data_IF_289145865095
#
_entry.id   IF_289145865095
#
_cell.length_a   1.000
_cell.length_b   1.000
_cell.length_c   1.000
_cell.angle_alpha   90.00
_cell.angle_beta   90.00
_cell.angle_gamma   90.00
#
_symmetry.space_group_name_H-M   'P 1'
#
loop_
_entity.id
_entity.type
_entity.pdbx_description
1 polymer ?
#
# COMPACT_ATOMS: atom_id res chain seq x y z
N UNK A 1 -13.13 -16.79 26.32
CA UNK A 1 -12.21 -17.59 25.30
C UNK A 1 -12.29 -17.63 24.26
N UNK A 2 -11.10 -16.71 23.65
CA UNK A 2 -11.19 -16.74 21.83
C UNK A 2 -9.85 -17.34 21.77
N UNK A 3 -9.82 -18.64 20.83
CA UNK A 3 -8.84 -18.80 20.62
C UNK A 3 -8.17 -17.95 19.52
N UNK A 4 -6.79 -18.33 19.50
CA UNK A 4 -5.49 -17.69 18.87
C UNK A 4 -5.95 -18.68 17.90
N UNK A 5 -6.05 -18.23 16.36
CA UNK A 5 -6.20 -18.71 15.42
C UNK A 5 -4.59 -18.22 14.57
N UNK A 6 -3.72 -18.70 14.56
CA UNK A 6 -2.64 -18.50 13.89
C UNK A 6 -2.05 -17.11 13.80
N UNK A 7 -1.71 -16.21 13.80
CA UNK A 7 -0.62 -15.22 13.21
C UNK A 7 0.13 -16.09 12.52
N UNK A 8 -0.14 -15.92 11.03
CA UNK A 8 1.06 -16.31 9.91
C UNK A 8 2.34 -15.61 10.36
N UNK A 9 3.44 -16.15 11.02
CA UNK A 9 4.53 -15.48 11.50
C UNK A 9 5.77 -15.48 9.86
N UNK A 10 5.72 -14.39 9.43
CA UNK A 10 6.57 -14.97 8.90
C UNK A 10 7.79 -14.84 9.15
N UNK A 11 8.68 -15.66 8.81
CA UNK A 11 10.09 -16.25 9.08
C UNK A 11 11.01 -14.52 9.24
N UNK A 12 12.01 -14.76 9.96
CA UNK A 12 12.60 -13.46 10.44
C UNK A 12 13.31 -13.07 9.73
N UNK A 13 13.83 -13.99 8.24
CA UNK A 13 15.07 -13.67 7.71
C UNK A 13 14.97 -12.83 6.60
N UNK A 14 14.07 -11.83 6.08
CA UNK A 14 13.88 -10.59 5.16
C UNK A 14 13.43 -9.36 6.04
N UNK A 15 13.81 -8.77 7.07
CA UNK A 15 13.98 -7.58 7.82
C UNK A 15 14.80 -6.80 7.30
N UNK A 16 16.22 -7.32 6.04
CA UNK A 16 17.23 -6.28 5.54
C UNK A 16 15.83 -5.95 4.28
N UNK A 17 16.22 -4.61 4.33
CA UNK A 17 15.59 -3.50 3.05
C UNK A 17 14.17 -2.79 3.17
N UNK A 18 13.60 -3.29 4.11
CA UNK A 18 12.84 -2.88 4.51
C UNK A 18 12.60 -1.46 5.17
N UNK A 19 12.05 -0.38 4.73
CA UNK A 19 12.20 1.18 5.12
C UNK A 19 10.70 1.75 5.54
N UNK A 20 9.81 0.78 5.68
CA UNK A 20 8.52 1.68 6.59
C UNK A 20 8.88 1.47 7.62
N UNK A 21 8.53 2.43 8.70
CA UNK A 21 8.57 3.08 10.27
C UNK A 21 7.50 1.60 10.64
N UNK A 22 7.91 1.36 11.53
CA UNK A 22 6.69 -0.22 11.51
C UNK A 22 5.80 1.00 13.27
N UNK A 23 6.04 2.05 13.67
CA UNK A 23 5.02 3.02 14.21
C UNK A 23 3.79 2.74 13.45
N UNK A 24 3.66 2.46 12.24
CA UNK A 24 2.39 2.34 11.31
C UNK A 24 1.64 1.59 11.93
N UNK A 25 1.91 0.90 12.86
CA UNK A 25 0.81 -0.46 13.78
C UNK A 25 0.74 0.55 14.43
N UNK A 26 0.72 1.75 14.99
CA UNK A 26 0.43 2.16 16.63
C UNK A 26 -0.98 3.58 16.06
N UNK A 27 -0.84 3.05 14.62
CA UNK A 27 -2.30 4.06 14.03
C UNK A 27 -3.23 3.36 13.30
N UNK A 28 -2.59 2.17 13.20
CA UNK A 28 -3.74 0.93 12.27
C UNK A 28 -3.99 -0.44 13.33
N UNK A 29 -5.19 -0.58 13.34
CA UNK A 29 -5.46 -1.78 13.61
C UNK A 29 -6.11 -2.95 13.10
N UNK A 30 -6.08 -4.09 12.49
CA UNK A 30 -7.09 -5.10 11.26
C UNK A 30 -7.70 -5.85 12.16
N UNK A 31 -9.00 -5.15 12.49
CA UNK A 31 -10.26 -5.61 13.12
C UNK A 31 -10.56 -7.47 12.36
N UNK A 32 -10.55 -8.03 11.31
CA UNK A 32 -10.78 -8.91 10.53
C UNK A 32 -9.31 -8.98 9.50
N UNK A 33 -8.69 -10.37 9.58
CA UNK A 33 -8.67 -10.48 7.92
C UNK A 33 -9.37 -11.74 7.38
N UNK A 34 -9.60 -12.19 6.75
CA UNK A 34 -10.65 -13.09 6.26
C UNK A 34 -10.08 -13.69 4.56
N UNK A 35 -9.87 -14.94 4.40
CA UNK A 35 -10.26 -15.48 3.02
C UNK A 35 -10.98 -15.44 2.18
N UNK A 36 -11.65 -15.14 1.51
CA UNK A 36 -13.07 -15.55 0.82
C UNK A 36 -12.97 -16.60 -0.25
N UNK A 37 -11.80 -16.79 -1.12
CA UNK A 37 -11.92 -17.73 -1.92
C UNK A 37 -10.37 -18.51 -1.54
N UNK A 38 -9.68 -19.55 -1.76
CA UNK A 38 -8.39 -20.08 -2.00
C UNK A 38 -7.27 -18.44 -2.59
N UNK A 39 -8.32 -18.16 -3.14
CA UNK A 39 -7.38 -16.99 -4.63
C UNK A 39 -7.73 -15.71 -4.10
N UNK A 40 -8.57 -15.31 -2.82
CA UNK A 40 -8.73 -13.76 -2.36
C UNK A 40 -8.75 -13.50 -0.88
N UNK A 41 -8.07 -13.26 -0.37
CA UNK A 41 -8.15 -12.72 0.92
C UNK A 41 -8.03 -10.75 1.07
N UNK A 42 -8.61 -10.76 2.15
CA UNK A 42 -9.09 -9.07 2.55
C UNK A 42 -8.58 -9.00 4.11
N UNK A 43 -8.06 -7.61 4.50
CA UNK A 43 -7.47 -7.47 5.70
C UNK A 43 -8.37 -6.10 5.85
N UNK A 44 -9.41 -5.91 6.48
CA UNK A 44 -10.13 -4.73 6.95
C UNK A 44 -9.81 -3.60 8.06
N UNK A 45 -9.10 -2.94 8.02
CA UNK A 45 -8.70 -2.00 8.44
C UNK A 45 -9.22 -1.01 8.94
N UNK A 46 -9.03 -0.36 10.32
CA UNK A 46 -9.49 0.51 11.19
C UNK A 46 -8.24 1.66 11.70
N UNK A 47 -8.45 3.12 11.68
CA UNK A 47 -7.23 4.12 11.99
C UNK A 47 -8.61 4.26 13.54
N UNK A 48 -7.12 3.56 14.40
CA UNK A 48 -7.07 3.55 15.68
C UNK A 48 -7.86 4.89 16.49
N UNK A 49 -8.39 4.59 17.50
CA UNK A 49 -9.14 5.65 18.24
C UNK A 49 -8.22 6.29 19.72
N UNK A 50 -8.37 7.55 19.74
CA UNK A 50 -7.33 7.86 21.18
C UNK A 50 -8.39 8.92 21.83
N UNK A 51 -8.57 8.51 23.36
CA UNK A 51 -10.11 9.37 24.01
C UNK A 51 -11.16 9.57 22.23
N UNK A 52 -11.94 10.11 22.23
CA UNK A 52 -13.01 9.90 21.66
C UNK A 52 -12.81 10.40 20.35
N UNK A 53 -11.79 10.09 19.84
CA UNK A 53 -11.70 10.58 18.57
C UNK A 53 -10.48 10.05 17.82
N UNK A 54 -10.88 9.89 16.21
CA UNK A 54 -10.10 8.99 15.47
C UNK A 54 -8.81 9.93 15.49
N UNK A 55 -7.69 9.10 15.01
CA UNK A 55 -6.48 9.44 15.02
C UNK A 55 -6.03 9.69 13.55
N UNK A 56 -7.10 10.08 12.96
CA UNK A 56 -6.73 10.53 11.19
C UNK A 56 -5.64 11.71 10.78
N UNK A 57 -5.82 12.70 11.73
CA UNK A 57 -4.49 13.68 12.06
C UNK A 57 -3.57 13.30 12.28
N UNK A 58 -3.10 12.43 13.28
CA UNK A 58 -2.17 11.60 13.16
C UNK A 58 -1.41 10.94 12.47
N UNK A 59 -1.87 10.39 11.85
CA UNK A 59 -1.86 9.18 11.36
C UNK A 59 -1.56 9.61 9.78
N UNK A 60 -1.71 10.40 9.27
CA UNK A 60 -1.56 11.43 8.09
C UNK A 60 -0.38 12.13 8.08
N UNK A 61 0.07 13.13 9.28
CA UNK A 61 0.92 13.49 10.19
C UNK A 61 2.27 12.56 10.07
N UNK A 62 2.19 11.26 10.27
CA UNK A 62 3.61 9.98 10.48
C UNK A 62 3.47 9.39 9.40
N UNK A 63 2.51 9.26 8.19
CA UNK A 63 2.66 8.85 6.77
C UNK A 63 3.51 9.81 5.79
N UNK A 64 2.98 11.27 6.14
CA UNK A 64 3.79 12.35 5.40
C UNK A 64 5.37 12.29 6.11
N UNK A 65 5.67 12.13 7.36
CA UNK A 65 7.34 12.21 7.87
C UNK A 65 7.92 11.22 7.66
N UNK A 66 7.31 9.88 7.25
CA UNK A 66 7.61 8.52 6.12
C UNK A 66 7.67 8.70 4.40
N UNK A 67 7.56 10.04 3.97
CA UNK A 67 7.67 9.80 2.66
C UNK A 67 9.20 10.26 2.23
N UNK A 68 9.91 10.65 2.83
CA UNK A 68 11.60 10.50 2.43
C UNK A 68 11.29 9.19 2.19
N UNK A 69 11.60 7.74 3.08
CA UNK A 69 11.34 6.62 2.84
C UNK A 69 10.91 6.01 1.87
N UNK A 70 9.60 6.54 1.29
CA UNK A 70 8.86 5.98 -0.13
C UNK A 70 9.76 6.23 -1.33
N UNK A 71 9.74 7.95 -0.79
CA UNK A 71 10.47 8.48 -2.19
C UNK A 71 11.96 8.94 -2.56
N UNK A 72 12.72 8.31 -1.45
CA UNK A 72 14.10 8.71 -2.26
C UNK A 72 14.69 7.24 -2.18
N UNK A 73 16.14 7.10 -2.90
CA UNK A 73 16.92 5.93 -2.97
C UNK A 73 17.90 5.86 -2.03
N UNK A 74 18.18 4.68 -1.52
CA UNK A 74 19.19 4.14 -0.74
C UNK A 74 20.34 5.40 -0.41
N UNK A 75 20.67 5.87 -1.21
CA UNK A 75 22.27 6.29 -1.21
C UNK A 75 22.07 8.07 -0.87
N UNK A 76 20.52 8.37 -1.36
CA UNK A 76 19.94 9.69 -0.96
C UNK A 76 20.04 9.54 0.65
N UNK A 77 18.99 8.64 0.97
CA UNK A 77 18.74 8.66 2.42
C UNK A 77 20.07 8.34 3.01
N UNK A 78 21.25 7.85 3.12
CA UNK A 78 22.20 7.62 3.61
C UNK A 78 23.40 8.57 3.70
N UNK A 79 23.31 9.58 2.57
CA UNK A 79 23.47 10.99 2.50
C UNK A 79 23.39 11.61 3.57
N UNK A 80 22.28 11.40 4.15
CA UNK A 80 21.45 11.87 5.53
C UNK A 80 22.45 12.22 6.73
N UNK A 81 22.74 10.91 6.76
CA UNK A 81 23.77 10.24 8.03
C UNK A 81 24.83 11.71 8.13
N UNK A 82 25.74 11.37 6.68
CA UNK A 82 27.03 12.59 6.41
C UNK A 82 26.75 14.00 6.88
N UNK A 83 25.36 14.40 7.11
CA UNK A 83 25.36 15.89 7.30
C UNK A 83 23.65 15.82 7.57
N UNK A 84 23.11 15.76 8.84
CA UNK A 84 21.95 15.48 8.86
C UNK A 84 20.88 16.98 8.79
N UNK A 85 21.60 18.22 9.21
CA UNK A 85 21.26 19.40 9.34
C UNK A 85 21.41 19.91 7.97
N UNK A 86 22.63 19.84 7.33
CA UNK A 86 22.08 20.80 6.03
C UNK A 86 21.48 19.56 5.26
N UNK A 87 21.27 18.52 5.46
CA UNK A 87 20.76 17.83 3.94
C UNK A 87 19.17 17.45 4.24
N UNK A 88 18.58 17.77 5.71
CA UNK A 88 17.26 17.03 5.91
C UNK A 88 16.26 17.57 4.78
N UNK A 89 16.29 19.03 5.09
CA UNK A 89 15.34 19.80 4.33
C UNK A 89 15.14 19.82 2.78
N UNK A 90 16.61 19.90 2.34
CA UNK A 90 17.09 19.36 0.75
C UNK A 90 16.86 18.12 0.48
N UNK A 91 16.91 16.91 1.07
CA UNK A 91 15.84 15.63 0.95
C UNK A 91 14.44 15.44 1.07
N UNK A 92 14.37 16.30 2.21
CA UNK A 92 12.85 16.66 2.52
C UNK A 92 11.80 17.39 0.79
N UNK A 93 12.56 18.35 0.37
CA UNK A 93 12.17 19.08 -0.50
C UNK A 93 12.22 17.94 -1.84
N UNK A 94 13.05 17.48 -1.96
CA UNK A 94 13.49 16.37 -2.78
C UNK A 94 12.12 15.13 -3.39
N UNK A 95 11.99 14.83 -1.81
CA UNK A 95 10.88 13.96 -1.44
C UNK A 95 9.69 14.37 -2.29
N UNK A 96 9.34 15.68 -1.95
CA UNK A 96 7.74 16.15 -2.03
C UNK A 96 7.92 16.48 -3.52
N UNK A 97 9.01 17.10 -4.24
CA UNK A 97 8.88 17.04 -5.46
C UNK A 97 8.77 16.26 -6.42
N UNK A 98 9.49 14.75 -5.68
CA UNK A 98 8.99 13.31 -6.24
C UNK A 98 7.63 13.14 -6.30
N UNK A 99 6.91 13.31 -5.33
CA UNK A 99 5.71 13.23 -4.57
C UNK A 99 4.27 13.94 -5.60
N UNK A 100 4.85 15.09 -5.36
CA UNK A 100 3.90 16.12 -6.38
C UNK A 100 3.82 16.07 -8.11
N UNK A 101 5.26 15.52 -8.24
CA UNK A 101 5.71 16.30 -9.85
C UNK A 101 4.19 15.48 -10.81
N UNK A 102 3.63 14.46 -10.57
CA UNK A 102 2.78 14.22 -11.45
C UNK A 102 1.80 14.91 -11.72
N UNK A 103 1.04 15.49 -10.81
CA UNK A 103 0.02 16.32 -11.23
C UNK A 103 0.22 17.58 -10.73
N UNK A 104 -0.24 18.71 -11.73
CA UNK A 104 -0.57 20.00 -11.74
C UNK A 104 -1.80 20.32 -10.26
N UNK A 105 -2.22 19.46 -9.96
CA UNK A 105 -3.07 19.20 -9.44
C UNK A 105 -2.99 17.67 -8.58
N UNK A 106 -2.35 18.23 -7.10
CA UNK A 106 -2.34 16.88 -6.24
C UNK A 106 -4.21 16.53 -6.35
N UNK A 107 -4.20 15.19 -6.48
CA UNK A 107 -5.78 14.58 -6.17
C UNK A 107 -5.88 13.73 -5.18
N UNK A 108 -4.82 13.49 -4.45
CA UNK A 108 -5.18 12.81 -3.30
C UNK A 108 -4.92 11.78 -3.00
N UNK A 109 -4.79 11.03 -4.85
CA UNK A 109 -4.77 9.13 -4.86
C UNK A 109 -3.33 8.96 -4.31
N UNK A 110 -2.27 10.15 -4.30
CA UNK A 110 -0.64 9.77 -4.10
C UNK A 110 -0.79 8.99 -2.62
N UNK A 111 -1.74 9.76 -1.40
CA UNK A 111 -1.61 9.06 -0.19
C UNK A 111 -1.54 7.37 -0.07
N UNK A 112 -2.56 7.32 -0.88
CA UNK A 112 -2.97 5.69 -0.93
C UNK A 112 -1.74 4.68 -1.51
N UNK A 113 -0.73 5.34 -2.39
CA UNK A 113 0.31 4.73 -2.76
C UNK A 113 1.12 4.53 -1.68
N UNK A 114 0.87 6.32 -0.62
CA UNK A 114 2.16 5.95 0.42
C UNK A 114 1.31 4.72 1.54
N UNK A 115 0.53 4.73 1.76
CA UNK A 115 0.00 3.85 2.63
C UNK A 115 -0.22 2.51 2.29
N UNK A 116 -0.24 2.18 0.87
CA UNK A 116 -0.14 0.69 0.45
C UNK A 116 1.24 0.20 0.65
N UNK A 117 2.12 1.24 0.50
CA UNK A 117 3.59 0.85 0.69
C UNK A 117 3.83 0.19 2.16
N UNK A 118 3.19 1.09 3.17
CA UNK A 118 3.45 0.44 4.56
C UNK A 118 2.89 -0.55 4.87
N UNK A 119 1.43 -0.62 4.14
CA UNK A 119 0.60 -2.32 4.20
C UNK A 119 2.08 -3.12 3.47
N UNK A 120 2.27 -3.31 2.25
CA UNK A 120 2.96 -3.92 2.08
C UNK A 120 4.67 -4.46 3.01
N UNK A 121 5.19 -3.49 3.25
CA UNK A 121 6.62 -3.30 3.95
C UNK A 121 6.42 -3.68 5.50
N UNK A 122 5.36 -3.28 6.42
CA UNK A 122 4.84 -3.28 7.63
C UNK A 122 4.38 -4.28 8.18
N UNK A 123 3.09 -4.80 6.85
CA UNK A 123 1.74 -5.93 7.41
C UNK A 123 2.69 -7.21 6.41
N UNK A 124 2.71 -7.08 5.45
CA UNK A 124 3.41 -7.96 4.55
C UNK A 124 4.63 -8.16 4.78
N UNK A 125 5.71 -8.05 5.61
CA UNK A 125 7.42 -7.87 5.18
C UNK A 125 7.96 -8.11 3.89
N UNK A 126 6.80 -7.15 2.85
CA UNK A 126 7.38 -7.15 1.72
C UNK A 126 8.24 -6.16 1.27
N UNK A 127 9.66 -6.11 0.94
CA UNK A 127 10.16 -5.38 -0.12
C UNK A 127 10.28 -4.76 -0.83
N UNK A 128 10.14 -3.39 -0.88
CA UNK A 128 9.59 -3.06 -2.33
C UNK A 128 10.89 -3.16 -3.46
N UNK A 129 10.50 -3.66 -4.04
CA UNK A 129 11.68 -3.88 -5.58
C UNK A 129 12.22 -2.90 -6.70
N UNK A 130 10.97 -2.35 -6.74
CA UNK A 130 10.93 -0.96 -7.67
C UNK A 130 10.48 0.21 -7.05
N UNK A 131 11.05 1.28 -6.90
CA UNK A 131 10.85 2.21 -6.24
C UNK A 131 10.36 3.64 -7.68
N UNK A 132 8.77 3.40 -8.21
CA UNK A 132 8.00 4.18 -8.98
C UNK A 132 8.23 5.99 -8.90
N UNK A 133 8.66 6.18 -7.70
CA UNK A 133 9.18 7.66 -7.86
C UNK A 133 10.35 8.14 -8.40
N UNK A 134 11.46 6.89 -8.63
CA UNK A 134 12.49 6.91 -8.92
C UNK A 134 12.26 6.89 -10.23
N UNK A 135 11.83 6.14 -11.11
CA UNK A 135 11.54 6.10 -12.33
C UNK A 135 10.52 7.33 -12.99
N UNK A 136 9.74 8.00 -12.20
CA UNK A 136 9.34 9.11 -12.80
C UNK A 136 9.74 9.99 -12.87
N UNK A 137 11.25 10.15 -12.42
CA UNK A 137 12.53 11.20 -12.98
C UNK A 137 12.87 11.25 -14.04
N UNK A 138 13.17 10.06 -14.55
CA UNK A 138 13.68 9.51 -15.85
C UNK A 138 12.56 9.91 -16.94
N UNK A 139 13.13 10.98 -17.55
CA UNK A 139 11.94 11.84 -18.44
C UNK A 139 11.45 10.85 -19.95
N UNK A 140 12.00 9.95 -20.14
CA UNK A 140 11.37 9.02 -20.90
C UNK A 140 10.99 7.30 -20.44
N UNK A 141 11.08 7.04 -18.98
CA UNK A 141 10.70 5.50 -18.60
C UNK A 141 9.26 6.20 -18.10
N UNK A 142 7.92 5.24 -18.41
CA UNK A 142 6.57 5.65 -18.05
C UNK A 142 6.51 3.91 -17.58
N UNK A 143 6.19 4.16 -15.91
CA UNK A 143 5.77 2.58 -15.73
C UNK A 143 4.46 2.70 -15.68
N UNK A 144 3.53 1.80 -16.67
CA UNK A 144 2.08 1.82 -16.81
C UNK A 144 1.58 1.47 -15.97
N UNK A 145 1.97 0.35 -15.36
CA UNK A 145 1.01 -0.64 -14.50
C UNK A 145 0.71 -0.31 -12.97
N UNK A 146 1.50 -1.37 -12.44
CA UNK A 146 1.17 -1.01 -10.70
C UNK A 146 1.64 0.03 -10.27
N UNK A 147 1.16 0.26 -8.53
CA UNK A 147 1.37 1.58 -8.63
C UNK A 147 2.61 1.14 -7.05
N UNK A 148 3.02 0.25 -6.98
CA UNK A 148 3.47 -0.12 -6.14
C UNK A 148 4.28 -1.86 -6.44
N UNK A 149 5.46 -2.46 -6.64
CA UNK A 149 6.34 -3.52 -6.73
C UNK A 149 6.96 -4.55 -5.97
N UNK A 150 6.65 -4.91 -4.80
CA UNK A 150 7.21 -5.64 -3.78
C UNK A 150 7.34 -7.06 -3.70
N UNK A 151 8.54 -7.70 -3.21
CA UNK A 151 8.50 -8.74 -2.98
C UNK A 151 8.23 -9.41 -1.25
N UNK A 152 8.03 -10.52 -1.15
CA UNK A 152 7.54 -11.19 -0.11
C UNK A 152 8.16 -12.40 0.22
N UNK A 153 8.37 -13.28 1.31
CA UNK A 153 8.18 -14.57 1.38
C UNK A 153 7.42 -15.00 2.47
N UNK A 154 6.45 -16.34 2.59
CA UNK A 154 5.51 -16.96 3.47
C UNK A 154 6.52 -18.30 3.05
N UNK A 155 6.81 -18.86 4.18
CA UNK A 155 7.43 -20.37 4.03
C UNK A 155 8.34 -20.08 3.09
N UNK A 156 8.41 -21.02 2.01
CA UNK A 156 8.64 -21.40 0.93
C UNK A 156 8.30 -20.53 -0.10
N UNK A 157 6.93 -20.24 -0.23
CA UNK A 157 6.43 -19.21 -1.00
C UNK A 157 7.14 -17.77 -1.35
N UNK A 158 6.99 -17.41 -2.46
CA UNK A 158 7.91 -16.23 -3.08
C UNK A 158 7.12 -15.89 -3.68
N UNK A 159 6.36 -14.62 -3.42
CA UNK A 159 5.44 -13.69 -3.67
C UNK A 159 6.00 -12.25 -4.08
N UNK A 160 5.33 -11.98 -5.60
CA UNK A 160 5.62 -10.85 -6.43
C UNK A 160 4.03 -9.96 -5.98
N UNK A 161 4.46 -8.89 -4.89
CA UNK A 161 2.92 -8.11 -5.30
C UNK A 161 2.74 -7.09 -5.66
N UNK A 162 1.86 -7.02 -6.54
CA UNK A 162 1.46 -6.16 -7.70
C UNK A 162 0.62 -5.46 -7.29
N UNK A 163 0.86 -3.94 -6.82
CA UNK A 163 0.11 -3.00 -5.44
C UNK A 163 -0.59 -1.98 -6.81
N UNK A 164 -2.02 -2.09 -5.91
CA UNK A 164 -2.83 -0.43 -7.03
C UNK A 164 -3.51 0.00 -5.98
N UNK A 165 -3.97 1.52 -5.80
CA UNK A 165 -4.36 2.16 -4.59
C UNK A 165 -5.65 2.57 -4.98
N UNK A 166 -6.30 3.29 -4.49
CA UNK A 166 -7.57 4.30 -5.17
C UNK A 166 -8.26 4.58 -3.49
N UNK A 167 -8.22 5.66 -3.86
CA UNK A 167 -8.95 6.68 -2.51
C UNK A 167 -10.04 7.21 -3.04
N UNK A 168 -11.15 7.33 -2.31
CA UNK A 168 -12.77 8.01 -3.26
C UNK A 168 -13.38 8.63 -1.65
N UNK A 169 -14.63 8.88 -1.93
CA UNK A 169 -15.84 8.94 -1.19
C UNK A 169 -16.60 7.97 -1.18
N UNK A 170 -16.45 7.12 -1.94
CA UNK A 170 -17.70 5.89 -2.49
C UNK A 170 -16.84 4.35 -2.10
N UNK A 171 -17.11 3.79 -1.21
CA UNK A 171 -16.58 2.25 -1.65
C UNK A 171 -16.78 1.66 -2.87
N UNK A 172 -18.27 1.33 -3.33
CA UNK A 172 -18.08 1.12 -5.09
C UNK A 172 -17.38 1.96 -6.22
N UNK A 173 -16.97 3.18 -6.29
CA UNK A 173 -16.87 3.66 -7.00
C UNK A 173 -14.65 3.39 -6.72
N UNK A 174 -14.52 3.42 -5.48
CA UNK A 174 -13.11 3.06 -5.46
C UNK A 174 -12.29 1.43 -5.82
N UNK A 175 -13.60 0.33 -5.73
CA UNK A 175 -13.79 -0.73 -5.70
C UNK A 175 -13.59 -0.94 -7.59
N UNK A 176 -14.43 -0.32 -8.47
CA UNK A 176 -14.47 -0.42 -9.76
C UNK A 176 -13.62 -0.15 -10.63
N UNK A 177 -13.06 1.31 -10.10
CA UNK A 177 -11.62 2.08 -10.54
C UNK A 177 -10.41 1.22 -10.21
N UNK A 178 -10.50 0.52 -9.21
CA UNK A 178 -8.56 -0.65 -9.10
C UNK A 178 -9.28 -1.58 -9.83
N UNK A 179 -10.34 -2.42 -9.51
CA UNK A 179 -10.19 -3.78 -10.69
C UNK A 179 -10.51 -3.40 -12.19
N UNK A 180 -11.16 -2.50 -12.32
CA UNK A 180 -10.71 -1.69 -13.88
C UNK A 180 -9.23 -1.48 -14.33
N UNK A 181 -8.39 -0.75 -13.32
CA UNK A 181 -7.15 -0.56 -13.84
C UNK A 181 -5.98 -2.21 -13.47
N UNK A 182 -6.36 -2.73 -12.45
CA UNK A 182 -5.44 -4.45 -12.53
C UNK A 182 -6.35 -5.12 -13.95
N UNK A 183 -7.31 -5.00 -14.58
CA UNK A 183 -7.43 -5.39 -15.65
C UNK A 183 -7.22 -5.31 -16.90
N UNK A 184 -6.66 -3.59 -16.93
CA UNK A 184 -6.37 -3.26 -17.93
C UNK A 184 -4.78 -3.97 -17.89
N UNK A 185 -4.12 -3.54 -16.88
CA UNK A 185 -2.52 -4.05 -16.41
C UNK A 185 -2.57 -5.58 -16.86
N UNK A 186 -3.39 -6.45 -16.69
CA UNK A 186 -3.18 -7.77 -16.86
C UNK A 186 -3.49 -8.36 -17.99
N UNK A 187 -4.33 -7.13 -19.39
CA UNK A 187 -4.69 -7.68 -20.78
C UNK A 187 -3.49 -7.10 -21.23
N UNK A 188 -2.78 -6.08 -21.41
CA UNK A 188 -1.27 -5.65 -22.31
C UNK A 188 -0.40 -6.91 -22.05
N UNK A 189 -0.01 -6.66 -23.52
CA UNK A 189 1.37 -7.13 -23.97
C UNK A 189 2.70 -6.51 -23.57
N UNK A 190 2.34 -5.16 -22.69
CA UNK A 190 3.15 -4.72 -21.71
C UNK A 190 3.95 -5.29 -20.55
N UNK A 191 3.22 -6.11 -20.18
CA UNK A 191 3.83 -6.92 -19.11
C UNK A 191 5.35 -7.45 -19.04
N UNK A 192 5.91 -7.86 -20.56
CA UNK A 192 6.82 -8.20 -20.44
C UNK A 192 7.87 -6.89 -20.74
N UNK A 193 7.47 -5.76 -21.55
CA UNK A 193 8.45 -4.62 -21.35
C UNK A 193 8.46 -3.73 -19.77
N UNK A 194 7.44 -4.04 -18.78
CA UNK A 194 7.58 -3.76 -17.25
C UNK A 194 8.63 -4.40 -16.62
N UNK A 195 8.72 -5.81 -16.96
CA UNK A 195 9.44 -6.59 -16.24
C UNK A 195 10.74 -6.18 -16.52
N UNK A 196 11.34 -6.20 -17.86
CA UNK A 196 12.77 -5.48 -18.39
C UNK A 196 13.10 -4.52 -17.87
N UNK A 197 12.39 -3.73 -17.47
CA UNK A 197 12.11 -2.36 -16.85
C UNK A 197 12.50 -2.33 -15.02
N UNK A 198 11.84 -3.04 -14.86
CA UNK A 198 11.77 -3.76 -13.40
C UNK A 198 13.38 -4.35 -13.15
N UNK A 199 13.66 -4.88 -13.72
CA UNK A 199 14.85 -5.64 -13.86
C UNK A 199 15.81 -4.63 -13.89
N UNK A 200 16.13 -3.61 -14.60
CA UNK A 200 16.97 -2.68 -14.48
C UNK A 200 17.29 -1.69 -13.55
N UNK A 201 15.73 -1.90 -12.44
CA UNK A 201 15.88 -0.82 -11.67
C UNK A 201 15.53 -1.35 -10.34
N UNK A 202 15.95 -2.54 -10.11
CA UNK A 202 16.09 -2.98 -9.12
C UNK A 202 16.50 -2.28 -7.75
N UNK A 203 15.49 -2.48 -6.75
CA UNK A 203 15.85 -1.71 -5.53
C UNK A 203 17.68 -2.14 -4.98
N UNK A 204 18.17 -1.04 -4.23
CA UNK A 204 19.70 -0.73 -4.06
C UNK A 204 19.78 -1.60 -2.24
N UNK A 205 18.31 -1.23 -2.03
CA UNK A 205 17.64 -1.55 -0.42
C UNK A 205 17.75 -3.24 -0.63
N UNK A 206 17.66 -4.47 -1.43
CA UNK A 206 17.68 -5.40 -1.51
C UNK A 206 19.06 -6.14 -1.28
N UNK A 207 19.36 -6.55 -0.88
CA UNK A 207 20.67 -7.49 -0.60
C UNK A 207 20.96 -8.34 -1.84
N UNK A 208 22.38 -8.19 -2.42
CA UNK A 208 22.35 -8.72 -3.65
C UNK A 208 21.68 -10.31 -4.67
N UNK A 209 21.90 -10.98 -2.93
CA UNK A 209 21.44 -12.31 -3.42
C UNK A 209 20.08 -12.51 -3.79
N UNK A 210 19.27 -11.60 -3.17
CA UNK A 210 17.83 -11.50 -2.92
C UNK A 210 17.31 -10.85 -4.34
N UNK A 211 18.65 -9.77 -4.77
CA UNK A 211 18.09 -9.07 -5.74
C UNK A 211 18.60 -10.21 -7.52
N UNK A 212 19.43 -10.90 -6.87
CA UNK A 212 19.60 -11.69 -7.93
C UNK A 212 18.75 -12.89 -8.28
N UNK A 213 18.14 -13.26 -7.26
CA UNK A 213 16.96 -14.06 -7.31
C UNK A 213 15.84 -13.88 -8.21
N UNK A 214 15.27 -12.44 -7.49
CA UNK A 214 14.37 -11.59 -8.47
C UNK A 214 14.73 -11.22 -9.45
N UNK A 215 15.78 -11.03 -10.14
CA UNK A 215 16.18 -11.05 -11.74
C UNK A 215 15.80 -12.05 -12.55
N UNK A 216 16.25 -13.71 -12.10
CA UNK A 216 16.29 -14.84 -12.35
C UNK A 216 14.84 -14.85 -12.65
N UNK A 217 13.88 -14.67 -11.49
CA UNK A 217 12.49 -14.52 -11.90
C UNK A 217 11.75 -13.92 -12.82
N UNK A 218 11.83 -12.75 -12.91
CA UNK A 218 11.43 -11.66 -14.02
C UNK A 218 12.26 -11.79 -15.01
N UNK A 219 13.42 -13.01 -15.53
CA UNK A 219 14.10 -13.44 -16.72
C UNK A 219 12.75 -13.92 -17.82
N UNK A 220 12.42 -13.54 -18.45
CA UNK A 220 11.58 -14.35 -19.12
C UNK A 220 12.41 -15.19 -20.18
N UNK A 221 13.57 -15.58 -20.26
CA UNK A 221 14.45 -17.18 -20.87
C UNK A 221 14.09 -17.97 -20.10
N UNK A 222 14.04 -17.21 -18.66
CA UNK A 222 14.01 -18.81 -17.38
C UNK A 222 12.54 -19.68 -17.76
N UNK A 223 12.48 -21.04 -17.76
CA UNK A 223 11.32 -21.90 -17.86
C UNK A 223 11.32 -21.75 -15.70
N UNK A 224 11.81 -21.39 -14.80
CA UNK A 224 11.78 -22.25 -13.68
C UNK A 224 10.89 -20.65 -12.95
N UNK A 225 9.49 -20.94 -13.17
CA UNK A 225 9.21 -20.14 -12.23
C UNK A 225 8.12 -20.69 -11.24
N UNK A 226 8.28 -22.12 -10.82
CA UNK A 226 7.46 -22.66 -9.82
C UNK A 226 7.10 -22.69 -8.17
N UNK A 227 8.44 -21.56 -7.58
CA UNK A 227 8.27 -21.19 -6.62
C UNK A 227 7.70 -19.89 -6.31
N UNK A 228 7.32 -19.18 -7.42
CA UNK A 228 6.76 -17.86 -7.28
C UNK A 228 4.98 -17.90 -7.64
N UNK A 229 4.89 -16.60 -6.74
CA UNK A 229 3.22 -16.10 -6.64
C UNK A 229 3.16 -15.32 -7.25
N UNK A 230 2.62 -14.10 -8.19
CA UNK A 230 1.47 -13.26 -8.00
C UNK A 230 0.76 -12.78 -7.58
N UNK A 231 0.44 -11.80 -6.29
CA UNK A 231 -0.67 -10.97 -5.71
C UNK A 231 -1.20 -9.85 -6.06
N UNK A 232 -2.18 -9.93 -6.61
CA UNK A 232 -2.56 -8.06 -6.74
C UNK A 232 -2.69 -7.71 -5.45
N UNK A 233 -2.30 -6.68 -4.57
CA UNK A 233 -2.17 -6.06 -3.62
C UNK A 233 -3.25 -4.62 -3.80
N UNK A 234 -4.09 -4.49 -3.65
CA UNK A 234 -5.38 -4.24 -3.93
C UNK A 234 -5.83 -2.65 -2.64
N UNK A 235 -5.40 -1.58 -2.12
CA UNK A 235 -5.98 -0.65 -0.96
C UNK A 235 -6.73 -0.16 -1.77
N UNK A 236 -8.22 -0.04 -0.68
CA UNK A 236 -9.20 0.59 -1.29
C UNK A 236 -9.07 1.56 0.44
N UNK A 237 -9.32 2.84 0.22
CA UNK A 237 -9.54 3.91 1.34
C UNK A 237 -10.94 4.86 0.53
N UNK A 238 -11.54 4.84 1.33
CA UNK A 238 -12.78 5.04 1.42
C UNK A 238 -13.44 6.02 2.54
N UNK A 239 -14.41 6.83 1.76
CA UNK A 239 -14.96 7.76 3.07
C UNK A 239 -16.37 7.05 3.80
N UNK A 240 -16.32 6.85 4.65
CA UNK A 240 -17.07 6.12 6.08
C UNK A 240 -18.09 7.41 6.98
N UNK A 241 -19.33 7.65 6.80
CA UNK A 241 -20.05 8.97 7.16
C UNK A 241 -20.32 8.09 8.54
N UNK A 242 -20.67 7.24 8.75
CA UNK A 242 -21.11 6.37 9.96
C UNK A 242 -19.98 6.65 11.00
N UNK A 243 -18.84 6.66 10.98
CA UNK A 243 -17.52 7.12 12.04
C UNK A 243 -17.66 8.49 12.54
N UNK A 244 -18.23 9.34 11.80
CA UNK A 244 -18.86 10.72 12.30
C UNK A 244 -19.89 10.73 13.39
N UNK A 245 -20.91 9.99 12.50
CA UNK A 245 -22.45 9.80 13.43
C UNK A 245 -21.95 8.90 14.77
N UNK A 246 -20.68 7.72 14.78
CA UNK A 246 -20.74 6.98 16.27
C UNK A 246 -19.93 7.76 16.47
N UNK A 247 -18.97 9.10 16.58
CA UNK A 247 -18.31 10.42 17.47
C UNK A 247 -19.16 11.18 18.35
N UNK A 248 -20.08 11.08 17.56
CA UNK A 248 -21.12 12.42 17.94
C UNK A 248 -22.36 11.53 18.55
N UNK A 249 -21.99 9.94 19.05
CA UNK A 249 -23.37 9.39 20.17
C UNK A 249 -22.87 8.52 21.10
N UNK A 250 -21.48 8.10 21.04
CA UNK A 250 -21.05 7.31 21.42
C UNK A 250 -19.50 8.25 22.24
N UNK A 251 -18.96 7.37 23.44
CA UNK A 251 -17.34 7.75 23.70
C UNK A 251 -16.71 6.97 24.82
N UNK A 252 -15.32 6.73 24.85
CA UNK A 252 -14.63 5.93 25.55
C UNK A 252 -14.89 4.45 24.69
N UNK A 253 -14.49 3.44 25.35
CA UNK A 253 -14.57 2.40 25.12
C UNK A 253 -15.89 1.42 24.24
N UNK A 254 -17.05 2.86 24.87
CA UNK A 254 -18.54 2.22 24.17
C UNK A 254 -18.05 2.35 22.35
N UNK A 255 -18.11 3.96 22.34
CA UNK A 255 -17.66 4.39 21.15
C UNK A 255 -16.78 3.09 20.40
N UNK A 256 -15.34 2.63 20.67
CA UNK A 256 -14.56 1.85 19.59
C UNK A 256 -15.07 0.40 19.53
N UNK A 257 -15.71 0.28 20.90
CA UNK A 257 -16.74 -1.05 20.52
C UNK A 257 -18.03 -0.82 19.25
N UNK A 258 -18.39 0.10 19.22
CA UNK A 258 -19.43 0.15 18.16
C UNK A 258 -19.40 0.98 17.00
N UNK A 259 -17.14 1.44 16.72
CA UNK A 259 -16.97 1.22 15.57
C UNK A 259 -16.88 0.07 14.92
N UNK A 260 -15.81 -1.26 15.58
CA UNK A 260 -15.51 -2.01 15.61
C UNK A 260 -16.35 -3.33 14.62
N UNK A 261 -18.07 -2.89 16.14
CA UNK A 261 -19.01 -3.73 15.66
C UNK A 261 -19.91 -3.38 14.52
N UNK A 262 -19.99 -2.34 14.52
CA UNK A 262 -20.54 -1.63 12.85
C UNK A 262 -19.87 -2.06 11.89
N UNK A 263 -18.99 -1.43 11.31
CA UNK A 263 -17.77 -2.11 10.69
C UNK A 263 -17.41 -3.37 10.03
N UNK A 264 -17.56 -4.11 11.22
CA UNK A 264 -17.64 -6.14 11.01
C UNK A 264 -19.01 -6.11 10.30
N UNK A 265 -19.86 -5.55 10.68
CA UNK A 265 -21.39 -6.03 10.31
C UNK A 265 -21.61 -6.00 9.01
N UNK A 266 -20.86 -4.95 8.11
CA UNK A 266 -20.51 -4.53 6.69
C UNK A 266 -19.81 -5.33 5.90
N UNK A 267 -18.80 -6.04 6.92
CA UNK A 267 -17.72 -6.63 6.13
C UNK A 267 -18.18 -8.13 4.76
N UNK A 268 -19.41 -8.52 5.26
CA UNK A 268 -19.91 -9.46 4.11
C UNK A 268 -20.13 -8.74 2.77
N UNK A 269 -21.14 -7.72 3.02
CA UNK A 269 -21.30 -6.91 1.95
C UNK A 269 -20.10 -6.30 0.89
N UNK A 270 -18.69 -6.21 1.65
CA UNK A 270 -17.92 -5.60 0.97
C UNK A 270 -17.45 -6.68 0.31
N UNK A 271 -17.10 -7.95 0.81
CA UNK A 271 -16.55 -9.36 0.28
C UNK A 271 -17.95 -10.05 -0.91
N UNK A 272 -18.95 -9.74 -0.73
CA UNK A 272 -20.12 -9.60 -2.28
C UNK A 272 -19.15 -9.11 -3.62
N UNK A 273 -19.26 -7.98 -2.76
CA UNK A 273 -19.33 -6.72 -3.94
C UNK A 273 -18.11 -6.87 -4.45
N UNK A 274 -16.71 -7.26 -3.72
CA UNK A 274 -15.60 -7.22 -4.34
C UNK A 274 -15.27 -8.85 -5.07
N UNK A 275 -16.51 -9.60 -5.07
CA UNK A 275 -16.59 -10.65 -5.54
C UNK A 275 -17.01 -10.59 -6.93
N UNK A 276 -18.39 -10.03 -7.03
CA UNK A 276 -18.96 -9.61 -7.78
C UNK A 276 -18.85 -8.75 -9.11
N UNK A 277 -17.50 -8.10 -8.48
CA UNK A 277 -16.94 -7.02 -9.29
C UNK A 277 -15.31 -8.16 -10.04
N UNK A 278 -14.56 -8.92 -9.59
CA UNK A 278 -13.79 -9.60 -9.77
C UNK A 278 -14.69 -10.56 -11.25
N UNK A 279 -15.46 -11.14 -10.69
CA UNK A 279 -16.49 -12.00 -11.65
C UNK A 279 -16.56 -11.68 -13.39
N UNK A 280 -17.03 -10.14 -13.04
CA UNK A 280 -17.24 -9.45 -14.12
C UNK A 280 -15.75 -9.76 -15.28
N UNK A 281 -14.71 -9.76 -15.17
CA UNK A 281 -13.63 -10.00 -15.68
C UNK A 281 -12.61 -11.35 -15.72
N UNK A 282 -12.78 -12.11 -17.13
CA UNK A 282 -12.54 -13.47 -17.21
C UNK A 282 -11.19 -13.75 -16.54
N UNK A 283 -10.57 -12.51 -17.27
CA UNK A 283 -8.94 -12.46 -17.21
C UNK A 283 -8.60 -12.67 -15.87
N UNK A 284 -8.97 -12.14 -14.84
CA UNK A 284 -8.88 -11.91 -13.53
C UNK A 284 -9.31 -13.25 -12.59
N UNK A 285 -10.30 -14.00 -12.67
CA UNK A 285 -10.85 -15.26 -12.23
C UNK A 285 -9.61 -15.81 -11.64
N UNK A 286 -8.74 -16.54 -12.36
CA UNK A 286 -7.60 -17.02 -12.53
C UNK A 286 -6.01 -16.20 -11.30
N UNK A 287 -6.31 -15.32 -10.86
CA UNK A 287 -5.11 -14.34 -10.52
C UNK A 287 -5.57 -14.33 -8.44
N UNK A 288 -4.81 -13.82 -8.01
CA UNK A 288 -4.81 -13.60 -6.53
C UNK A 288 -4.78 -12.67 -6.25
N UNK A 289 -5.41 -12.27 -5.62
CA UNK A 289 -5.67 -10.98 -4.39
C UNK A 289 -5.90 -10.86 -2.92
N UNK A 290 -5.13 -9.78 -2.75
CA UNK A 290 -4.94 -9.20 -1.27
C UNK A 290 -5.65 -7.72 -1.11
N UNK A 291 -6.54 -7.98 -0.24
CA UNK A 291 -7.63 -6.24 -0.14
C UNK A 291 -7.27 -5.85 0.85
N UNK A 292 -6.73 -4.57 0.68
CA UNK A 292 -6.73 -3.97 2.04
C UNK A 292 -7.99 -2.68 2.39
N UNK A 293 -9.28 -2.71 3.11
CA UNK A 293 -10.23 -1.71 3.28
C UNK A 293 -9.79 -0.87 4.20
N UNK A 294 -9.39 0.50 4.12
CA UNK A 294 -9.40 1.33 5.11
C UNK A 294 -10.61 2.56 5.27
N UNK A 295 -11.87 2.26 5.75
CA UNK A 295 -12.79 3.52 5.72
C UNK A 295 -11.93 4.72 6.35
N UNK A 296 -12.59 6.11 6.10
CA UNK A 296 -11.77 6.91 6.77
C UNK A 296 -13.08 8.01 7.42
N UNK A 297 -12.93 8.98 8.30
CA UNK A 297 -13.65 9.82 8.27
C UNK A 297 -14.05 11.33 7.59
N UNK A 298 -12.99 11.35 6.89
CA UNK A 298 -12.78 12.67 6.25
C UNK A 298 -11.66 12.67 5.37
N UNK A 299 -11.86 11.81 4.52
CA UNK A 299 -11.05 12.08 3.07
C UNK A 299 -10.34 13.54 2.76
N UNK A 300 -11.32 14.16 2.77
CA UNK A 300 -10.89 16.07 2.22
C UNK A 300 -10.22 16.73 3.03
N UNK A 301 -10.43 16.31 4.47
CA UNK A 301 -9.31 16.86 5.56
C UNK A 301 -8.33 16.20 5.22
N UNK A 302 -7.87 15.08 5.21
CA UNK A 302 -7.06 14.58 4.99
C UNK A 302 -6.13 14.97 3.87
N UNK A 303 -6.78 14.66 2.96
CA UNK A 303 -5.93 15.61 1.36
C UNK A 303 -5.56 16.83 1.47
N UNK A 304 -6.60 17.95 2.54
CA UNK A 304 -6.24 19.33 2.69
C UNK A 304 -4.94 19.08 3.66
N UNK A 305 -4.68 18.61 4.49
CA UNK A 305 -3.47 18.41 5.29
C UNK A 305 -2.37 18.51 4.79
N UNK A 306 -2.38 16.86 3.56
CA UNK A 306 -1.30 16.47 2.87
C UNK A 306 -1.35 17.78 1.88
N UNK A 307 -1.77 18.79 1.17
CA UNK A 307 -1.96 19.62 0.59
C UNK A 307 -1.34 21.28 0.96
N UNK A 308 -1.34 21.37 2.62
CA UNK A 308 -0.80 22.37 3.35
C UNK A 308 0.66 22.17 3.72
N UNK A 309 0.70 20.73 3.78
CA UNK A 309 2.55 20.54 4.15
C UNK A 309 3.02 20.57 3.17
N UNK A 310 2.82 20.26 2.12
CA UNK A 310 3.22 20.67 0.56
C UNK A 310 3.64 21.92 -0.26
N UNK A 311 2.28 22.42 0.85
CA UNK A 311 2.45 24.36 0.37
C UNK A 311 3.56 24.79 1.11
N UNK A 312 3.46 24.47 2.33
CA UNK A 312 4.44 25.30 3.31
C UNK A 312 6.06 25.22 3.11
N UNK A 313 6.20 23.94 1.74
CA UNK A 313 7.44 23.99 1.41
C UNK A 313 7.80 25.10 0.60
N UNK A 314 7.29 25.71 0.06
CA UNK A 314 7.83 26.31 -0.89
C UNK A 314 7.98 27.81 -1.00
#
# INVERSE_FOLDING_TARGET
>A
MITNEESIGFNNTNQSGLRADREFLNYIEIPLEKKFSSKIKGKFLLIKYKYDKSREEEFTEFILDNLMNYALSKKERESLKSDPIKKARKLWLLAIRRYVKKSKKFKGGEIGELILFHLLEVVEQAVQIVNKMFLKTSGNMYFHGADAVHFGVDGDLRILFLGESKTGQKFSQVLTDAIKKVNEYCNEEKQTFEVDLAVGHISEDIPEELRQEIKNYLDPSKDDLSNFTETHAIFLGFEYKILKKLENEHSGKELISKVIETYRSEIEGYIHRIEEKISEYPNLQNKRFLFYLLPFKDLNAIRNKVLEEIKNVK
#
